data_IF_424455694892
#
_entry.id   IF_424455694892
#
_cell.length_a   1.000
_cell.length_b   1.000
_cell.length_c   1.000
_cell.angle_alpha   90.00
_cell.angle_beta   90.00
_cell.angle_gamma   90.00
#
_symmetry.space_group_name_H-M   'P 1'
#
loop_
_entity.id
_entity.type
_entity.pdbx_description
1 polymer ?
#
# COMPACT_ATOMS: atom_id res chain seq x y z
N UNK A 1 -9.08 12.01 3.58
CA UNK A 1 -8.79 10.68 3.18
C UNK A 1 -8.14 10.30 1.35
N UNK A 2 -7.20 9.48 1.39
CA UNK A 2 -6.74 9.20 0.15
C UNK A 2 -7.14 8.31 -0.58
N UNK A 3 -8.99 8.40 -0.44
CA UNK A 3 -9.93 7.85 -1.58
C UNK A 3 -10.28 8.26 -2.51
N UNK A 4 -10.61 8.18 -4.18
CA UNK A 4 -11.27 8.55 -4.93
C UNK A 4 -12.89 8.38 -4.65
N UNK A 5 -13.04 9.40 -4.13
CA UNK A 5 -14.57 9.70 -3.40
C UNK A 5 -15.54 11.15 -3.69
N UNK A 6 -14.79 11.58 -4.44
CA UNK A 6 -15.37 13.42 -4.59
C UNK A 6 -15.51 13.79 -2.97
N UNK A 7 -15.29 13.22 -2.31
CA UNK A 7 -15.46 13.92 -0.15
C UNK A 7 -14.63 15.05 0.44
N UNK A 8 -13.54 14.51 -0.41
CA UNK A 8 -12.80 15.33 0.79
C UNK A 8 -12.25 15.43 1.94
N UNK A 9 -13.32 14.99 2.73
CA UNK A 9 -13.64 15.10 4.19
C UNK A 9 -12.57 15.12 5.23
N UNK A 10 -11.93 15.90 6.22
CA UNK A 10 -11.38 16.50 7.25
C UNK A 10 -11.93 14.91 8.75
N UNK A 11 -11.15 14.48 9.26
CA UNK A 11 -11.60 13.77 9.99
C UNK A 11 -10.54 13.92 11.50
N UNK A 12 -11.17 13.99 12.54
CA UNK A 12 -9.91 13.98 13.80
C UNK A 12 -9.72 12.40 13.98
N UNK A 13 -8.37 12.26 13.83
CA UNK A 13 -8.07 10.89 14.38
C UNK A 13 -7.41 11.15 15.72
N UNK A 14 -8.39 9.56 16.60
CA UNK A 14 -7.80 9.43 17.76
C UNK A 14 -7.00 8.30 18.01
N UNK A 15 -6.06 8.89 18.74
CA UNK A 15 -4.39 8.05 19.58
C UNK A 15 -4.90 7.62 21.00
N UNK A 16 -5.07 6.22 21.41
CA UNK A 16 -5.02 5.71 22.38
C UNK A 16 -4.13 4.61 22.82
N UNK A 17 -3.30 4.80 23.42
CA UNK A 17 -1.60 4.13 23.91
C UNK A 17 -1.20 4.01 23.09
N UNK A 18 -0.73 5.33 22.28
CA UNK A 18 0.23 5.37 21.33
C UNK A 18 -0.08 4.29 20.07
N UNK A 19 -1.52 3.93 19.64
CA UNK A 19 -2.36 3.33 18.43
C UNK A 19 -3.80 4.02 18.27
N UNK A 20 -3.62 4.02 16.66
CA UNK A 20 -4.72 5.12 16.11
C UNK A 20 -6.01 4.16 16.48
N UNK A 21 -7.20 4.74 17.02
CA UNK A 21 -8.21 3.92 17.55
C UNK A 21 -9.66 4.03 16.78
N UNK A 22 -9.73 5.19 16.78
CA UNK A 22 -11.17 5.18 15.66
C UNK A 22 -11.02 6.87 14.96
N UNK A 23 -11.95 7.34 14.70
CA UNK A 23 -12.13 8.59 13.91
C UNK A 23 -13.45 9.22 14.03
N UNK A 24 -13.28 10.73 14.15
CA UNK A 24 -14.78 11.51 13.79
C UNK A 24 -14.62 12.11 12.96
N UNK A 25 -15.74 13.06 12.49
CA UNK A 25 -15.76 13.98 11.47
C UNK A 25 -14.65 15.43 12.20
N UNK A 26 -14.29 16.39 11.01
CA UNK A 26 -13.77 17.34 12.03
C UNK A 26 -15.49 18.57 11.30
N UNK A 27 -15.39 19.74 12.19
CA UNK A 27 -16.38 20.21 12.34
C UNK A 27 -16.22 22.16 11.67
N UNK A 28 -14.71 21.89 11.40
CA UNK A 28 -13.88 23.39 11.62
C UNK A 28 -13.86 24.05 10.16
N UNK A 29 -14.22 23.22 9.09
CA UNK A 29 -14.10 23.90 7.81
C UNK A 29 -14.72 25.56 7.75
N UNK A 30 -13.94 26.75 6.99
CA UNK A 30 -14.56 27.65 6.78
C UNK A 30 -16.51 28.14 6.79
N UNK A 31 -17.02 28.86 7.30
CA UNK A 31 -18.29 29.01 7.23
C UNK A 31 -18.25 29.46 5.93
N UNK A 32 -19.83 29.13 5.22
CA UNK A 32 -20.15 29.60 4.07
C UNK A 32 -21.12 30.77 4.21
N UNK A 33 -21.37 31.71 3.17
CA UNK A 33 -21.99 32.87 3.65
C UNK A 33 -23.85 32.91 4.55
N UNK A 34 -23.79 33.49 4.95
CA UNK A 34 -25.05 33.35 6.11
C UNK A 34 -26.53 33.02 5.92
N UNK A 35 -26.77 32.89 4.38
CA UNK A 35 -27.75 32.43 3.62
C UNK A 35 -27.29 30.75 2.79
N UNK A 36 -26.37 30.61 3.21
CA UNK A 36 -25.95 29.19 3.32
C UNK A 36 -25.66 28.24 4.34
N UNK A 37 -26.07 27.14 3.72
CA UNK A 37 -25.54 26.27 4.85
C UNK A 37 -24.23 25.36 5.24
N UNK A 38 -23.90 25.54 5.95
CA UNK A 38 -22.33 24.94 6.28
C UNK A 38 -21.94 23.63 5.80
N UNK A 39 -20.54 23.15 5.42
CA UNK A 39 -20.60 21.76 5.06
C UNK A 39 -20.48 20.21 5.93
N UNK A 40 -20.27 21.04 7.14
CA UNK A 40 -19.65 20.34 8.00
C UNK A 40 -21.42 19.23 8.29
N UNK A 41 -20.99 18.43 8.88
CA UNK A 41 -19.69 17.62 9.35
C UNK A 41 -18.88 17.03 8.13
N UNK A 42 -19.66 16.55 6.96
CA UNK A 42 -19.38 15.53 5.68
C UNK A 42 -19.30 14.37 6.37
N UNK A 43 -18.43 13.54 5.95
CA UNK A 43 -17.97 12.13 6.24
C UNK A 43 -18.73 11.08 5.73
N UNK A 44 -18.74 9.97 5.81
CA UNK A 44 -18.98 9.02 4.87
C UNK A 44 -19.07 7.36 5.69
N UNK A 45 -19.68 6.55 5.76
CA UNK A 45 -19.73 5.19 6.24
C UNK A 45 -18.39 4.68 6.02
N UNK A 46 -18.05 4.43 5.04
CA UNK A 46 -16.50 4.18 4.53
C UNK A 46 -15.30 5.05 4.99
N UNK A 47 -15.68 5.87 5.43
CA UNK A 47 -14.39 7.18 5.94
C UNK A 47 -14.21 6.68 7.35
N UNK A 48 -15.27 6.39 8.02
CA UNK A 48 -15.59 5.96 9.58
C UNK A 48 -15.00 4.36 10.10
N UNK A 49 -14.69 3.94 8.87
CA UNK A 49 -14.05 2.80 9.04
C UNK A 49 -12.82 2.77 8.63
N UNK A 50 -12.08 3.94 8.21
CA UNK A 50 -10.55 3.57 8.21
C UNK A 50 -9.86 2.99 9.20
N UNK A 51 -9.95 3.49 10.20
CA UNK A 51 -9.01 2.91 11.33
C UNK A 51 -8.92 1.27 11.47
N UNK A 52 -10.08 0.63 10.60
CA UNK A 52 -9.60 -0.91 10.60
C UNK A 52 -8.16 -1.61 9.92
N UNK A 53 -8.08 -0.61 9.23
CA UNK A 53 -7.13 -1.26 8.05
C UNK A 53 -5.81 -0.91 8.87
N UNK A 54 -5.18 -0.16 10.14
CA UNK A 54 -4.12 -0.12 10.26
C UNK A 54 -3.49 -0.68 10.67
N UNK A 55 -4.16 -1.88 11.47
CA UNK A 55 -3.85 -3.08 12.31
C UNK A 55 -4.58 -4.65 11.80
N UNK A 56 -5.75 -4.76 10.95
CA UNK A 56 -6.23 -5.93 10.49
C UNK A 56 -4.94 -7.00 9.88
N UNK A 57 -5.49 -7.95 10.02
CA UNK A 57 -5.66 -8.81 8.98
C UNK A 57 -4.87 -9.05 7.68
N UNK A 58 -5.00 -8.12 6.84
CA UNK A 58 -4.76 -8.33 6.07
C UNK A 58 -3.84 -6.46 5.13
N UNK A 59 -3.52 -6.08 6.42
CA UNK A 59 -2.69 -5.12 6.17
C UNK A 59 -1.20 -5.21 6.09
N UNK A 60 -0.63 -4.96 4.86
CA UNK A 60 0.91 -5.72 4.32
C UNK A 60 1.72 -4.82 5.18
N UNK A 61 2.73 -5.52 5.88
CA UNK A 61 3.70 -4.93 7.09
C UNK A 61 5.19 -4.98 6.19
N UNK A 62 5.86 -5.78 5.07
CA UNK A 62 6.74 -5.82 4.38
C UNK A 62 6.76 -6.09 2.89
N UNK A 63 7.78 -5.33 2.64
CA UNK A 63 7.54 -5.80 1.17
C UNK A 63 7.84 -7.08 0.45
N UNK A 64 6.82 -7.11 -0.64
CA UNK A 64 6.70 -9.18 -0.86
C UNK A 64 7.23 -9.35 -2.24
N UNK A 65 7.52 -9.98 -2.87
CA UNK A 65 7.93 -10.29 -3.52
C UNK A 65 7.72 -11.93 -4.14
N UNK A 66 7.19 -12.52 -5.29
CA UNK A 66 7.17 -13.91 -5.88
C UNK A 66 8.22 -15.09 -5.45
N UNK A 67 7.76 -16.09 -4.60
CA UNK A 67 8.77 -16.77 -4.41
C UNK A 67 10.14 -17.18 -6.06
N UNK A 68 8.99 -17.27 -7.05
CA UNK A 68 9.97 -17.47 -8.09
C UNK A 68 10.57 -16.97 -8.82
N UNK A 69 10.18 -15.34 -9.00
CA UNK A 69 11.26 -14.26 -8.83
C UNK A 69 12.34 -13.73 -8.36
N UNK A 70 11.73 -14.18 -7.02
CA UNK A 70 13.20 -14.14 -5.82
C UNK A 70 14.22 -14.84 -6.17
N UNK A 71 13.81 -16.29 -6.54
CA UNK A 71 14.97 -17.45 -6.74
C UNK A 71 15.65 -16.86 -8.03
N UNK A 72 15.50 -16.35 -9.29
CA UNK A 72 15.85 -16.12 -9.74
C UNK A 72 16.51 -14.65 -10.02
N UNK A 73 15.77 -13.68 -9.30
CA UNK A 73 16.74 -12.56 -9.33
C UNK A 73 18.40 -12.48 -8.26
N UNK A 74 18.08 -13.58 -7.19
CA UNK A 74 19.27 -13.74 -6.58
C UNK A 74 20.18 -14.34 -7.05
N UNK A 75 19.89 -15.98 -8.19
CA UNK A 75 20.63 -16.25 -9.32
C UNK A 75 21.00 -15.41 -10.42
N UNK A 76 20.89 -14.72 -10.74
CA UNK A 76 21.36 -13.26 -11.76
C UNK A 76 22.14 -12.11 -11.01
N UNK A 77 21.71 -11.97 -9.97
CA UNK A 77 22.77 -11.02 -9.04
C UNK A 77 23.91 -11.70 -8.68
N UNK A 78 23.81 -12.91 -8.38
CA UNK A 78 25.04 -13.81 -8.23
C UNK A 78 25.91 -13.98 -9.49
N UNK A 79 25.69 -13.90 -11.06
CA UNK A 79 26.23 -14.00 -12.31
C UNK A 79 26.88 -12.58 -12.60
N UNK A 80 25.58 -11.61 -12.16
CA UNK A 80 25.78 -10.24 -12.92
C UNK A 80 25.85 -9.51 -11.93
N UNK A 81 26.88 -8.10 -12.02
CA UNK A 81 27.54 -7.02 -11.04
C UNK A 81 26.68 -6.06 -10.96
N UNK A 82 26.33 -6.14 -12.28
CA UNK A 82 25.24 -4.71 -12.31
C UNK A 82 23.35 -5.13 -12.25
N UNK A 83 22.96 -4.51 -11.61
CA UNK A 83 21.46 -4.93 -11.91
C UNK A 83 20.63 -5.17 -12.50
N UNK A 84 20.96 -4.17 -13.66
CA UNK A 84 20.37 -3.82 -14.91
C UNK A 84 20.72 -4.97 -15.83
N UNK A 85 21.86 -5.61 -15.97
CA UNK A 85 22.32 -6.83 -16.42
C UNK A 85 21.73 -8.01 -16.25
N UNK A 86 21.42 -7.97 -14.70
CA UNK A 86 21.13 -8.76 -14.14
C UNK A 86 19.31 -9.33 -14.56
N UNK A 87 18.69 -8.01 -14.05
CA UNK A 87 17.02 -8.04 -14.88
C UNK A 87 17.36 -8.33 -16.49
N UNK A 88 18.10 -8.11 -17.62
CA UNK A 88 18.41 -8.08 -18.25
C UNK A 88 18.26 -9.30 -18.48
N UNK A 89 18.83 -10.44 -17.89
CA UNK A 89 19.39 -12.18 -18.36
C UNK A 89 18.33 -12.98 -17.45
N UNK A 90 16.99 -12.46 -17.18
CA UNK A 90 15.99 -12.72 -16.61
C UNK A 90 14.95 -12.34 -17.64
N UNK A 91 14.49 -11.45 -18.24
CA UNK A 91 13.26 -10.86 -19.34
C UNK A 91 14.06 -11.14 -20.12
N UNK A 92 14.89 -11.25 -20.82
CA UNK A 92 15.38 -11.54 -21.98
C UNK A 92 15.19 -12.95 -22.84
N UNK A 93 15.16 -13.76 -21.14
CA UNK A 93 14.92 -15.72 -21.34
C UNK A 93 13.27 -16.06 -21.38
N UNK A 94 12.99 -16.51 -22.42
CA UNK A 94 11.25 -16.25 -22.66
C UNK A 94 10.60 -17.52 -21.22
N UNK A 95 11.81 -18.41 -21.29
CA UNK A 95 11.32 -19.57 -20.30
C UNK A 95 11.66 -19.46 -18.80
N UNK A 96 12.52 -18.43 -18.67
CA UNK A 96 12.42 -17.74 -17.10
C UNK A 96 11.36 -16.34 -16.82
N UNK A 97 10.96 -15.75 -18.03
CA UNK A 97 10.10 -15.00 -17.81
C UNK A 97 8.94 -15.36 -18.03
N UNK A 98 8.20 -16.90 -18.70
CA UNK A 98 6.88 -17.31 -18.10
C UNK A 98 7.01 -18.20 -17.05
N UNK A 99 8.05 -18.56 -16.90
CA UNK A 99 8.00 -19.31 -15.22
C UNK A 99 7.31 -17.99 -14.02
N UNK A 100 7.92 -17.02 -13.86
CA UNK A 100 6.83 -15.67 -12.97
C UNK A 100 5.97 -15.57 -13.36
N UNK A 101 5.99 -15.16 -14.78
CA UNK A 101 4.77 -14.72 -15.24
C UNK A 101 3.25 -15.39 -15.20
N UNK A 102 3.49 -16.92 -15.15
CA UNK A 102 1.99 -17.40 -15.20
C UNK A 102 2.07 -17.84 -13.54
N UNK A 103 2.89 -17.29 -12.73
CA UNK A 103 2.44 -17.24 -11.01
C UNK A 103 1.89 -16.21 -10.59
N UNK A 104 1.01 -15.25 -11.34
CA UNK A 104 0.46 -14.76 -10.85
C UNK A 104 -0.76 -14.77 -11.08
N UNK A 105 -1.27 -14.39 -9.47
CA UNK A 105 -2.64 -14.86 -8.84
C UNK A 105 -2.77 -15.47 -8.19
N UNK A 106 -1.14 -16.69 -8.67
CA UNK A 106 -1.61 -18.19 -7.67
C UNK A 106 -0.43 -18.26 -6.63
N UNK A 107 -0.80 -17.19 -5.26
CA UNK A 107 0.27 -17.10 -4.44
C UNK A 107 1.45 -17.42 -4.20
N UNK A 108 2.14 -17.73 -2.86
CA UNK A 108 3.69 -17.76 -3.08
C UNK A 108 4.52 -16.33 -3.30
N UNK A 109 4.29 -15.67 -2.45
CA UNK A 109 4.81 -14.44 -2.10
C UNK A 109 5.73 -14.56 -0.57
N UNK A 110 6.48 -14.10 -1.05
CA UNK A 110 7.87 -14.10 0.52
C UNK A 110 8.31 -13.01 0.77
N UNK A 111 8.35 -12.13 2.11
CA UNK A 111 9.37 -11.27 2.77
C UNK A 111 10.74 -11.14 1.97
N UNK A 112 10.82 -10.04 1.38
CA UNK A 112 12.79 -9.18 1.23
C UNK A 112 12.17 -8.03 1.85
N UNK A 113 13.67 -8.04 1.65
CA UNK A 113 14.66 -7.07 2.48
C UNK A 113 14.61 -5.62 1.32
N UNK A 114 14.43 -4.35 1.63
CA UNK A 114 14.50 -2.83 1.06
C UNK A 114 16.48 -2.80 1.10
N UNK A 115 16.91 -2.59 0.29
CA UNK A 115 18.44 -1.82 0.27
C UNK A 115 18.39 -0.81 0.72
N UNK A 116 18.50 -0.55 1.98
CA UNK A 116 18.79 0.56 2.79
C UNK A 116 18.29 0.65 4.12
N UNK A 117 17.59 -0.64 4.69
CA UNK A 117 17.24 -0.87 6.17
C UNK A 117 18.65 -1.08 6.56
N UNK A 118 19.20 -0.59 7.75
CA UNK A 118 19.95 -1.61 8.96
C UNK A 118 19.40 -2.23 9.29
#
# INVERSE_FOLDING_TARGET
>A
MGVNCTGSCSWKIYVKNGLVTWETQQTDYPRTRPDLPNHEPRGCPRGASYSWYLYSANRLKYPLMRKRLIKLWREAKALHSDPVDAWGSIVSDPEKAKSYKVARGRGGFCSFQLAGGQ
#
